data_IF_897193814856
#
_entry.id   IF_897193814856
#
_cell.length_a   1.000
_cell.length_b   1.000
_cell.length_c   1.000
_cell.angle_alpha   90.00
_cell.angle_beta   90.00
_cell.angle_gamma   90.00
#
_symmetry.space_group_name_H-M   'P 1'
#
loop_
_entity.id
_entity.type
_entity.pdbx_description
1 polymer ?
#
# COMPACT_ATOMS: atom_id res chain seq x y z
N UNK A 1 -6.26 68.18 6.46
CA UNK A 1 -6.29 66.62 4.58
C UNK A 1 -4.58 65.99 5.25
N UNK A 2 -3.63 66.62 5.81
CA UNK A 2 -2.31 65.68 5.90
C UNK A 2 -2.56 64.51 6.87
N UNK A 3 -3.15 64.99 7.84
CA UNK A 3 -3.47 63.78 8.73
C UNK A 3 -4.28 62.57 8.96
N UNK A 4 -5.00 62.88 7.60
CA UNK A 4 -5.91 61.76 7.67
C UNK A 4 -5.09 61.03 6.52
N UNK A 5 -4.68 61.65 5.27
CA UNK A 5 -3.86 60.44 4.79
C UNK A 5 -2.49 59.54 5.52
N UNK A 6 -2.70 60.31 6.53
CA UNK A 6 -1.76 59.39 7.44
C UNK A 6 -1.74 58.25 8.19
N UNK A 7 -3.39 58.16 8.71
CA UNK A 7 -3.92 57.34 9.15
C UNK A 7 -4.08 55.94 7.94
N UNK A 8 -4.48 56.59 6.82
CA UNK A 8 -5.10 55.07 5.91
C UNK A 8 -3.73 54.89 5.36
N UNK A 9 -2.36 55.25 5.37
CA UNK A 9 -1.54 54.60 5.05
C UNK A 9 -0.85 53.34 6.22
N UNK A 10 -1.06 53.80 7.38
CA UNK A 10 -0.71 52.57 8.36
C UNK A 10 -1.91 51.63 8.40
N UNK A 11 -3.20 51.80 8.23
CA UNK A 11 -4.18 50.28 8.06
C UNK A 11 -3.74 49.29 6.90
N UNK A 12 -3.29 50.25 6.06
CA UNK A 12 -2.96 49.11 4.88
C UNK A 12 -1.95 48.38 5.03
N UNK A 13 -0.63 48.86 5.61
CA UNK A 13 0.70 48.00 6.22
C UNK A 13 0.22 47.03 7.27
N UNK A 14 -1.30 47.25 8.27
CA UNK A 14 -1.27 46.37 9.17
C UNK A 14 -2.18 45.47 8.33
N UNK A 15 -2.98 45.46 7.24
CA UNK A 15 -4.04 44.79 6.47
C UNK A 15 -3.04 44.15 5.37
N UNK A 16 -1.52 43.91 5.10
CA UNK A 16 -0.63 43.60 4.17
C UNK A 16 -1.27 42.18 4.58
N UNK A 17 -1.62 41.15 3.72
CA UNK A 17 -1.38 39.53 3.79
C UNK A 17 -0.53 39.51 4.16
N UNK A 18 0.03 39.07 5.85
CA UNK A 18 1.54 38.23 5.88
C UNK A 18 1.67 37.43 4.67
N UNK A 19 1.88 36.98 3.56
CA UNK A 19 2.32 36.07 2.29
C UNK A 19 3.42 35.40 3.13
N UNK A 20 3.01 34.34 3.99
CA UNK A 20 4.42 33.61 4.56
C UNK A 20 4.31 32.64 2.88
N UNK A 21 5.45 32.61 2.51
CA UNK A 21 6.46 32.03 1.61
C UNK A 21 6.17 30.90 2.38
N UNK A 22 5.35 29.82 2.11
CA UNK A 22 5.70 28.38 2.49
C UNK A 22 6.95 28.03 1.79
N UNK A 23 7.87 27.90 2.29
CA UNK A 23 8.56 26.83 2.20
C UNK A 23 8.41 25.53 1.19
N UNK A 24 8.68 25.59 0.32
CA UNK A 24 8.62 24.21 -0.11
C UNK A 24 9.66 23.25 0.23
N UNK A 25 9.73 22.28 0.18
CA UNK A 25 10.48 21.30 1.23
C UNK A 25 10.94 20.89 -0.31
N UNK A 26 12.60 20.60 0.01
CA UNK A 26 13.75 20.24 -0.43
C UNK A 26 13.63 18.76 -0.66
N UNK A 27 13.06 18.11 -1.85
CA UNK A 27 13.38 16.75 -1.24
C UNK A 27 14.91 15.71 -2.65
N UNK A 28 15.55 15.12 -1.83
CA UNK A 28 16.99 15.09 -3.15
C UNK A 28 16.40 13.35 -3.47
N UNK A 29 16.44 12.96 -4.97
CA UNK A 29 16.39 12.09 -5.78
C UNK A 29 17.01 10.79 -5.26
N UNK A 30 16.68 9.67 -4.68
CA UNK A 30 18.01 8.65 -4.35
C UNK A 30 17.68 7.64 -5.22
N UNK A 31 16.70 7.29 -5.85
CA UNK A 31 16.61 6.38 -7.20
C UNK A 31 15.85 5.30 -6.30
N UNK A 32 15.64 4.30 -7.56
CA UNK A 32 15.04 3.02 -7.26
C UNK A 32 15.53 1.96 -6.47
N UNK A 33 14.96 1.30 -5.73
CA UNK A 33 15.83 0.13 -5.16
C UNK A 33 15.15 -1.04 -5.06
N UNK A 34 15.50 -2.20 -3.86
CA UNK A 34 14.95 -3.06 -3.82
C UNK A 34 14.89 -3.20 -2.23
N UNK A 35 13.97 -3.60 -1.92
CA UNK A 35 13.95 -4.39 0.33
C UNK A 35 14.38 -5.58 0.12
N UNK A 36 15.48 -5.33 1.43
CA UNK A 36 15.89 -7.06 1.66
C UNK A 36 17.11 -7.13 1.21
N UNK A 37 17.69 -8.12 1.65
CA UNK A 37 18.85 -8.07 1.28
C UNK A 37 19.16 -8.82 0.47
N UNK A 38 20.19 -7.95 -0.51
CA UNK A 38 20.74 -8.01 -1.76
C UNK A 38 21.27 -9.34 -2.43
N UNK A 39 21.37 -9.97 -1.86
CA UNK A 39 21.65 -11.30 -1.61
C UNK A 39 20.44 -12.40 -2.33
N UNK A 40 19.01 -11.85 -2.17
CA UNK A 40 17.90 -12.57 -2.35
C UNK A 40 17.41 -12.21 -3.17
N UNK A 41 17.95 -10.66 -3.73
CA UNK A 41 16.76 -10.25 -5.00
C UNK A 41 15.88 -11.13 -6.43
N UNK A 42 17.13 -11.77 -6.72
CA UNK A 42 16.62 -12.85 -8.03
C UNK A 42 16.18 -13.38 -7.58
N UNK A 43 15.62 -14.32 -6.68
CA UNK A 43 14.76 -15.34 -5.82
C UNK A 43 13.56 -14.10 -5.41
N UNK A 44 13.71 -12.84 -4.70
CA UNK A 44 12.50 -11.96 -4.18
C UNK A 44 11.76 -11.48 -5.31
N UNK A 45 12.56 -11.26 -6.77
CA UNK A 45 12.16 -10.13 -7.78
C UNK A 45 12.85 -10.19 -9.18
N UNK A 46 12.66 -11.70 -9.49
CA UNK A 46 13.35 -12.22 -10.46
C UNK A 46 13.35 -11.60 -11.56
N UNK A 47 11.89 -10.72 -12.40
CA UNK A 47 11.65 -10.08 -13.26
C UNK A 47 12.01 -8.52 -13.27
N UNK A 48 11.53 -8.18 -12.08
CA UNK A 48 12.65 -6.59 -11.85
C UNK A 48 13.70 -6.46 -11.81
N UNK A 49 14.42 -7.35 -10.88
CA UNK A 49 15.70 -7.05 -11.09
C UNK A 49 16.34 -7.36 -11.94
N UNK A 50 16.02 -8.14 -13.16
CA UNK A 50 16.57 -8.40 -14.25
C UNK A 50 16.00 -7.02 -15.27
N UNK A 51 16.18 -5.90 -14.72
CA UNK A 51 15.80 -4.86 -15.35
C UNK A 51 16.61 -3.66 -14.60
N UNK A 52 17.33 -4.24 -13.39
CA UNK A 52 17.88 -2.97 -13.00
C UNK A 52 19.37 -3.03 -12.96
N UNK A 53 19.50 -4.63 -13.41
CA UNK A 53 21.30 -4.91 -14.00
C UNK A 53 21.33 -4.44 -15.04
N UNK A 54 20.17 -4.21 -16.40
CA UNK A 54 20.59 -4.03 -17.42
C UNK A 54 21.31 -2.45 -18.03
N UNK A 55 22.22 -2.20 -18.89
CA UNK A 55 23.29 -0.91 -19.32
C UNK A 55 21.91 0.03 -19.81
N UNK A 56 22.46 0.82 -18.92
CA UNK A 56 21.31 2.43 -19.06
C UNK A 56 19.87 2.52 -17.70
N UNK A 57 20.14 1.69 -16.98
CA UNK A 57 19.36 1.47 -15.93
C UNK A 57 18.18 1.32 -15.96
N UNK A 58 17.35 0.90 -16.74
CA UNK A 58 15.75 0.90 -17.52
C UNK A 58 14.94 1.71 -15.72
N UNK A 59 15.06 1.06 -14.84
CA UNK A 59 14.25 1.22 -13.80
C UNK A 59 14.90 2.45 -13.37
N UNK A 60 15.63 3.13 -13.42
CA UNK A 60 15.83 4.35 -13.23
C UNK A 60 15.20 5.39 -13.84
N UNK A 61 15.70 5.24 -15.09
CA UNK A 61 15.00 6.26 -16.61
C UNK A 61 13.53 6.00 -16.44
N UNK A 62 12.93 4.99 -16.31
CA UNK A 62 11.01 4.90 -16.53
C UNK A 62 10.86 5.62 -14.93
N UNK A 63 11.60 5.38 -13.68
CA UNK A 63 10.85 6.15 -12.55
C UNK A 63 11.00 7.79 -13.20
N UNK A 64 11.95 8.11 -13.27
CA UNK A 64 12.24 9.47 -13.47
C UNK A 64 11.59 10.05 -14.40
N UNK A 65 11.13 9.47 -15.38
CA UNK A 65 10.38 9.68 -16.72
C UNK A 65 8.91 9.74 -15.94
N UNK A 66 8.52 8.89 -15.47
CA UNK A 66 7.39 9.14 -14.88
C UNK A 66 6.84 9.80 -13.51
N UNK A 67 7.53 10.22 -13.17
CA UNK A 67 7.21 10.58 -11.55
C UNK A 67 8.21 12.01 -11.56
N UNK A 68 8.75 12.71 -12.53
CA UNK A 68 9.19 13.70 -12.14
C UNK A 68 9.44 14.54 -13.77
N UNK A 69 9.08 14.23 -15.14
CA UNK A 69 8.92 15.01 -16.06
C UNK A 69 7.28 15.53 -15.74
N UNK A 70 7.19 17.14 -15.70
CA UNK A 70 6.20 17.74 -15.72
C UNK A 70 5.63 17.78 -14.60
N UNK A 71 6.01 17.13 -13.46
CA UNK A 71 4.52 17.09 -12.57
C UNK A 71 5.36 18.09 -11.40
N UNK A 72 4.72 18.38 -10.51
CA UNK A 72 4.35 19.04 -9.35
C UNK A 72 3.67 18.80 -8.15
N UNK A 73 4.75 19.01 -7.52
CA UNK A 73 4.79 18.00 -6.18
C UNK A 73 4.18 19.18 -4.87
N UNK A 74 3.87 18.98 -3.58
CA UNK A 74 3.77 19.43 -2.61
C UNK A 74 5.33 19.85 -1.98
N UNK A 75 6.10 18.92 -2.97
CA UNK A 75 8.12 19.09 -2.11
C UNK A 75 8.44 19.67 -3.45
N UNK A 76 9.69 19.93 -3.58
CA UNK A 76 10.51 20.53 -4.66
C UNK A 76 11.45 18.92 -4.83
N UNK A 77 11.55 18.55 -5.65
CA UNK A 77 12.24 16.94 -6.66
C UNK A 77 13.63 17.97 -6.94
N UNK A 78 14.76 17.32 -6.09
CA UNK A 78 16.17 18.00 -6.95
C UNK A 78 17.02 16.53 -7.31
N UNK A 79 18.22 16.54 -8.24
CA UNK A 79 18.93 15.44 -8.42
C UNK A 79 20.01 15.84 -8.38
N UNK A 80 21.13 14.97 -8.28
CA UNK A 80 22.58 15.43 -7.85
C UNK A 80 22.84 15.55 -6.65
N UNK A 81 24.21 15.77 -6.42
CA UNK A 81 24.86 16.31 -5.11
C UNK A 81 24.51 17.31 -5.05
N UNK A 82 23.84 17.25 -3.56
CA UNK A 82 23.53 18.50 -2.72
C UNK A 82 23.72 18.45 -1.42
N UNK A 83 24.37 19.65 -0.97
CA UNK A 83 25.33 19.92 -0.30
C UNK A 83 24.58 19.41 1.16
N UNK A 84 24.92 18.67 1.89
CA UNK A 84 24.80 18.05 2.97
C UNK A 84 25.15 18.96 4.57
N UNK A 85 25.45 20.36 4.11
CA UNK A 85 25.51 20.90 5.34
C UNK A 85 24.36 22.13 5.73
N UNK A 86 23.15 21.70 5.03
CA UNK A 86 21.94 22.20 5.47
C UNK A 86 21.66 21.50 6.24
N UNK A 87 20.47 21.89 7.29
CA UNK A 87 19.63 21.50 8.36
C UNK A 87 18.18 20.45 7.33
N UNK A 88 18.94 19.15 8.27
CA UNK A 88 18.03 17.99 7.90
C UNK A 88 17.45 17.53 6.45
N UNK A 89 18.68 17.72 5.18
CA UNK A 89 18.08 17.17 3.83
C UNK A 89 17.39 15.83 3.58
N UNK A 90 15.86 16.19 3.10
CA UNK A 90 15.31 14.15 3.04
C UNK A 90 15.12 14.11 1.57
N UNK A 91 15.51 12.69 1.33
CA UNK A 91 15.90 12.04 0.16
C UNK A 91 14.64 11.28 -0.32
N UNK A 92 14.16 10.93 -1.26
CA UNK A 92 13.69 10.10 -1.22
C UNK A 92 13.40 9.06 -2.56
N UNK A 93 13.24 7.85 -2.25
CA UNK A 93 13.76 6.47 -2.77
C UNK A 93 12.56 5.83 -3.12
N UNK A 94 12.13 4.97 -4.34
CA UNK A 94 11.48 4.28 -4.53
C UNK A 94 11.89 3.09 -4.63
N UNK A 95 11.16 2.19 -3.31
CA UNK A 95 11.84 0.59 -3.32
C UNK A 95 10.85 -0.36 -3.91
N UNK A 96 11.22 -1.27 -4.62
CA UNK A 96 10.35 -2.30 -4.87
C UNK A 96 10.01 -3.38 -3.30
N UNK A 97 9.47 -3.94 -3.17
CA UNK A 97 8.90 -4.77 -2.14
C UNK A 97 8.30 -6.27 -2.34
N UNK A 98 7.93 -6.08 -3.71
CA UNK A 98 6.81 -7.51 -4.15
C UNK A 98 7.06 -7.68 -5.54
N UNK A 99 7.40 -8.71 -5.95
CA UNK A 99 6.83 -9.33 -7.23
C UNK A 99 5.92 -10.51 -7.08
N UNK A 100 4.85 -10.26 -8.25
CA UNK A 100 4.09 -12.14 -7.59
C UNK A 100 3.12 -12.24 -8.89
N UNK A 101 3.28 -13.12 -9.59
CA UNK A 101 2.16 -13.81 -10.52
C UNK A 101 1.32 -15.04 -9.91
N UNK A 102 -0.20 -14.52 -9.59
CA UNK A 102 -1.25 -15.23 -9.22
C UNK A 102 -1.95 -15.86 -10.37
N UNK A 103 -1.37 -17.73 -10.56
CA UNK A 103 -2.13 -18.12 -11.65
C UNK A 103 -3.13 -18.61 -11.06
N UNK A 104 -4.71 -18.61 -11.74
CA UNK A 104 -5.70 -18.75 -11.63
C UNK A 104 -6.32 -19.90 -12.81
N UNK A 105 -6.61 -21.25 -12.68
CA UNK A 105 -7.01 -22.12 -13.68
C UNK A 105 -8.86 -22.11 -13.47
N UNK A 106 -9.34 -21.60 -14.46
CA UNK A 106 -10.63 -21.65 -14.56
C UNK A 106 -11.38 -22.27 -15.43
N UNK A 107 -12.13 -23.45 -15.37
CA UNK A 107 -12.39 -24.36 -16.27
C UNK A 107 -13.99 -24.08 -16.61
N UNK A 108 -13.99 -23.91 -18.14
CA UNK A 108 -15.10 -23.32 -18.99
C UNK A 108 -15.27 -24.37 -20.43
N UNK A 109 -16.44 -25.43 -19.79
CA UNK A 109 -16.74 -26.19 -20.96
C UNK A 109 -15.84 -27.24 -21.46
N UNK A 110 -15.57 -27.61 -20.03
CA UNK A 110 -14.48 -28.61 -20.32
C UNK A 110 -12.88 -28.09 -20.65
N UNK A 111 -12.73 -26.94 -20.88
CA UNK A 111 -11.41 -26.48 -21.47
C UNK A 111 -10.73 -25.42 -20.16
N UNK A 112 -9.74 -25.40 -20.10
CA UNK A 112 -9.09 -24.64 -19.29
C UNK A 112 -8.61 -23.37 -19.68
N UNK A 113 -8.90 -22.43 -18.92
CA UNK A 113 -8.10 -20.89 -19.30
C UNK A 113 -7.35 -20.33 -18.08
N UNK A 114 -6.46 -19.84 -18.36
CA UNK A 114 -5.20 -19.66 -17.06
C UNK A 114 -5.31 -18.06 -17.08
N UNK A 115 -6.29 -17.56 -15.74
CA UNK A 115 -5.88 -16.01 -15.43
C UNK A 115 -4.63 -15.75 -14.55
N UNK A 116 -4.33 -14.78 -15.10
CA UNK A 116 -3.08 -14.82 -14.66
C UNK A 116 -3.21 -12.80 -14.19
N UNK A 117 -2.13 -12.77 -12.83
CA UNK A 117 -2.53 -11.62 -12.34
C UNK A 117 -1.27 -11.61 -11.55
N UNK A 118 -0.19 -10.07 -12.22
CA UNK A 118 0.78 -9.66 -12.19
C UNK A 118 0.69 -8.55 -11.17
N UNK A 119 1.66 -8.36 -10.16
CA UNK A 119 1.48 -7.62 -9.34
C UNK A 119 3.10 -7.19 -8.84
N UNK A 120 3.18 -5.97 -8.63
CA UNK A 120 4.69 -4.86 -8.55
C UNK A 120 3.49 -4.43 -7.10
N UNK A 121 4.95 -4.64 -5.95
CA UNK A 121 4.55 -4.16 -4.56
C UNK A 121 5.22 -3.12 -4.31
N UNK A 122 5.44 -1.89 -3.96
CA UNK A 122 6.78 -0.69 -3.68
C UNK A 122 6.39 0.15 -2.20
N UNK A 123 6.96 1.07 -2.33
CA UNK A 123 6.78 2.19 -1.42
C UNK A 123 7.96 3.42 -2.08
N UNK A 124 7.22 4.10 -1.94
CA UNK A 124 7.86 5.31 -1.94
C UNK A 124 8.35 5.66 -0.66
N UNK A 125 9.85 6.33 -0.11
CA UNK A 125 10.15 6.03 1.16
C UNK A 125 11.34 7.64 1.24
N UNK A 126 10.45 8.63 2.03
CA UNK A 126 10.94 9.86 2.58
C UNK A 126 11.70 9.17 3.87
N UNK A 127 13.30 10.17 3.75
CA UNK A 127 13.74 9.79 4.85
C UNK A 127 14.80 10.75 4.98
N UNK A 128 15.50 11.12 6.19
CA UNK A 128 16.52 12.14 6.35
C UNK A 128 17.85 11.71 5.88
N UNK A 129 19.16 11.92 5.17
CA UNK A 129 19.42 11.80 4.89
C UNK A 129 20.86 11.69 5.84
N UNK A 130 20.75 12.67 6.95
CA UNK A 130 22.13 12.73 8.10
C UNK A 130 21.56 11.55 8.86
N UNK A 131 20.45 11.50 9.31
CA UNK A 131 20.40 10.38 10.26
C UNK A 131 19.99 9.42 9.89
N UNK A 132 19.35 8.93 8.61
CA UNK A 132 18.85 7.85 7.84
C UNK A 132 17.63 7.39 8.40
N UNK A 133 16.65 8.31 9.48
CA UNK A 133 15.16 8.05 10.43
C UNK A 133 14.49 7.84 8.75
N UNK A 134 13.55 7.24 8.20
CA UNK A 134 12.35 7.44 8.40
C UNK A 134 11.29 8.90 8.31
N UNK A 135 10.99 9.26 7.13
CA UNK A 135 10.19 10.62 7.44
C UNK A 135 8.41 10.30 7.42
N UNK A 136 8.60 9.40 6.04
CA UNK A 136 7.35 9.08 5.41
C UNK A 136 7.44 8.06 4.43
N UNK A 137 6.45 7.83 4.65
CA UNK A 137 6.28 6.01 3.70
C UNK A 137 4.93 6.28 2.71
N UNK A 138 4.70 5.73 1.39
CA UNK A 138 3.68 5.54 0.54
C UNK A 138 4.06 4.51 -0.58
N UNK A 139 3.47 3.36 0.23
CA UNK A 139 2.84 2.36 -0.29
C UNK A 139 2.45 2.06 -1.41
N UNK A 140 2.60 1.66 -2.31
CA UNK A 140 1.91 1.36 -3.58
C UNK A 140 1.91 -0.74 -3.81
N UNK A 141 0.46 -0.74 -4.66
CA UNK A 141 0.12 -2.34 -5.27
C UNK A 141 -0.12 -1.59 -6.42
N UNK A 142 0.31 -2.30 -7.61
CA UNK A 142 -0.10 -2.28 -8.82
C UNK A 142 -0.60 -3.77 -9.41
N UNK A 143 -1.53 -3.79 -10.12
CA UNK A 143 -1.74 -4.95 -10.71
C UNK A 143 -2.70 -5.13 -11.94
N UNK A 144 -2.06 -5.85 -13.00
CA UNK A 144 -3.06 -6.46 -14.19
C UNK A 144 -3.11 -7.96 -14.09
N UNK A 145 -4.23 -7.30 -14.78
CA UNK A 145 -5.06 -9.55 -14.88
C UNK A 145 -5.16 -9.53 -16.47
N UNK A 146 -4.79 -10.71 -16.88
CA UNK A 146 -5.05 -11.07 -18.23
C UNK A 146 -5.42 -13.11 -18.45
N UNK A 147 -6.46 -13.09 -19.03
CA UNK A 147 -6.43 -14.43 -19.22
C UNK A 147 -5.87 -14.83 -20.86
N UNK A 148 -5.65 -16.44 -20.46
CA UNK A 148 -4.75 -16.90 -20.94
C UNK A 148 -5.76 -18.09 -22.01
N UNK A 149 -5.48 -18.73 -22.97
CA UNK A 149 -5.82 -19.81 -23.64
C UNK A 149 -4.77 -21.00 -23.24
N UNK A 150 -3.43 -20.54 -23.20
CA UNK A 150 -2.50 -21.79 -22.47
C UNK A 150 -1.53 -20.61 -21.44
N UNK A 151 -1.23 -21.58 -20.48
CA UNK A 151 -0.23 -20.92 -19.35
C UNK A 151 0.86 -19.70 -20.09
N UNK A 152 1.53 -18.79 -19.68
CA UNK A 152 2.17 -17.90 -20.26
C UNK A 152 3.63 -18.15 -19.89
N UNK A 153 4.65 -18.18 -20.95
CA UNK A 153 5.93 -18.63 -19.91
C UNK A 153 6.70 -17.73 -19.74
N UNK A 154 7.90 -17.52 -19.33
CA UNK A 154 8.79 -16.08 -18.34
C UNK A 154 9.18 -14.92 -19.35
N UNK A 155 8.69 -15.33 -20.64
CA UNK A 155 9.24 -13.82 -22.19
C UNK A 155 8.27 -13.46 -22.10
N UNK A 156 7.02 -13.89 -21.95
CA UNK A 156 5.58 -13.17 -21.66
C UNK A 156 5.19 -12.14 -20.37
N UNK A 157 5.52 -13.10 -19.19
CA UNK A 157 5.94 -12.37 -17.86
C UNK A 157 6.39 -11.10 -18.01
N UNK A 158 7.91 -11.32 -18.52
CA UNK A 158 8.92 -10.68 -18.66
C UNK A 158 8.09 -9.09 -19.10
N UNK A 159 7.34 -9.24 -20.11
CA UNK A 159 6.99 -8.42 -21.05
C UNK A 159 5.57 -7.75 -20.45
N UNK A 160 4.82 -8.30 -19.81
CA UNK A 160 3.81 -8.08 -19.12
C UNK A 160 4.59 -6.80 -17.78
N UNK A 161 5.59 -7.07 -16.91
CA UNK A 161 5.73 -6.79 -15.87
C UNK A 161 7.09 -5.28 -16.20
N UNK A 162 7.61 -5.70 -17.38
CA UNK A 162 8.26 -4.35 -18.64
C UNK A 162 7.36 -3.28 -18.48
N UNK A 163 6.04 -4.20 -19.15
CA UNK A 163 4.93 -2.96 -19.82
C UNK A 163 4.50 -2.16 -18.48
N UNK A 164 4.17 -2.82 -17.50
CA UNK A 164 3.66 -2.30 -16.13
C UNK A 164 4.84 -1.10 -15.52
N UNK A 165 5.91 -1.27 -16.12
CA UNK A 165 6.52 -0.06 -15.31
C UNK A 165 7.14 0.78 -16.22
N UNK A 166 7.56 0.42 -17.72
CA UNK A 166 7.89 1.57 -18.65
C UNK A 166 6.99 2.61 -19.29
N UNK A 167 5.56 2.43 -19.37
CA UNK A 167 4.64 3.02 -20.08
C UNK A 167 3.04 2.45 -19.77
N UNK A 168 1.92 3.50 -20.39
CA UNK A 168 0.89 3.08 -19.84
C UNK A 168 -0.05 2.11 -20.50
N UNK A 169 0.90 1.03 -21.55
CA UNK A 169 -0.26 0.17 -22.59
C UNK A 169 -1.23 -0.32 -22.02
N UNK A 170 -1.09 -1.09 -20.90
CA UNK A 170 -1.67 -1.84 -20.06
C UNK A 170 -3.13 -0.63 -19.50
N UNK A 171 -3.34 -0.05 -19.82
CA UNK A 171 -3.78 1.26 -18.67
C UNK A 171 -3.52 1.25 -17.39
N UNK A 172 -2.42 0.81 -16.67
CA UNK A 172 -2.01 0.35 -15.75
C UNK A 172 0.09 0.67 -15.68
N UNK A 173 0.53 1.19 -14.55
CA UNK A 173 1.82 2.27 -14.52
C UNK A 173 1.85 2.49 -13.25
N UNK A 174 2.85 1.59 -12.76
CA UNK A 174 3.18 1.38 -11.25
C UNK A 174 4.32 3.03 -11.27
N UNK A 175 4.82 3.34 -11.81
CA UNK A 175 5.37 4.97 -11.76
C UNK A 175 4.43 5.77 -11.30
N UNK A 176 3.32 5.75 -12.96
CA UNK A 176 2.62 7.13 -12.87
C UNK A 176 1.65 6.86 -11.91
N UNK A 177 1.09 5.73 -11.00
CA UNK A 177 0.31 6.04 -9.89
C UNK A 177 1.31 6.16 -8.80
N UNK A 178 2.35 5.89 -8.97
CA UNK A 178 2.92 6.61 -7.70
C UNK A 178 3.46 7.69 -7.63
N UNK A 179 3.06 8.44 -8.76
CA UNK A 179 3.50 10.07 -9.27
C UNK A 179 1.81 10.12 -8.60
N UNK A 180 0.88 9.84 -8.93
CA UNK A 180 -0.30 10.53 -8.37
C UNK A 180 -0.43 10.53 -6.66
N UNK A 181 -0.04 9.64 -6.44
CA UNK A 181 0.23 9.61 -4.79
C UNK A 181 1.20 10.46 -3.88
N UNK A 182 2.03 10.67 -4.91
CA UNK A 182 3.19 11.58 -4.18
C UNK A 182 2.34 13.31 -4.34
N UNK A 183 1.44 13.36 -4.89
CA UNK A 183 0.99 14.80 -5.43
C UNK A 183 0.21 15.40 -4.08
N UNK A 184 -0.28 14.31 -3.26
CA UNK A 184 -0.91 14.68 -2.23
C UNK A 184 -0.13 14.26 -0.52
N UNK A 185 1.33 14.11 -0.86
CA UNK A 185 2.07 14.18 0.19
C UNK A 185 2.29 15.17 1.27
N UNK A 186 2.46 15.20 2.29
CA UNK A 186 3.08 16.56 2.79
C UNK A 186 3.55 16.11 4.27
N UNK A 187 5.55 16.51 3.76
CA UNK A 187 6.76 16.49 4.52
C UNK A 187 6.43 16.85 5.61
N UNK A 188 5.90 18.35 5.98
CA UNK A 188 5.81 19.03 6.72
C UNK A 188 5.26 18.70 8.08
N UNK A 189 4.20 17.59 8.30
CA UNK A 189 3.83 17.25 9.30
C UNK A 189 4.63 15.68 9.72
N UNK A 190 5.42 15.43 10.22
CA UNK A 190 5.85 14.54 10.82
C UNK A 190 5.15 13.91 12.04
N UNK A 191 4.13 12.65 11.58
CA UNK A 191 3.43 12.44 12.38
C UNK A 191 4.00 11.89 13.56
N UNK A 192 3.12 12.60 14.84
CA UNK A 192 3.64 12.56 16.26
C UNK A 192 3.59 10.94 16.64
N UNK A 193 3.05 10.18 15.95
CA UNK A 193 2.73 8.65 16.06
C UNK A 193 2.56 8.41 14.87
N UNK A 194 3.59 7.22 14.92
CA UNK A 194 3.56 6.07 13.83
C UNK A 194 2.74 5.01 13.96
N UNK A 195 1.94 4.74 12.33
CA UNK A 195 0.73 3.40 12.37
C UNK A 195 1.69 2.44 11.71
N UNK A 196 1.84 0.93 12.62
CA UNK A 196 2.02 -0.10 11.62
C UNK A 196 1.12 -0.95 11.40
N UNK A 197 0.44 -1.80 10.29
CA UNK A 197 -0.05 -2.94 10.02
C UNK A 197 1.30 -3.74 10.84
N UNK A 198 0.74 -4.97 11.87
CA UNK A 198 1.32 -5.56 11.97
C UNK A 198 0.74 -7.17 11.76
N UNK A 199 0.62 -7.77 12.21
CA UNK A 199 0.52 -9.68 11.98
C UNK A 199 -0.51 -9.60 11.16
N UNK A 200 -0.85 -10.38 10.27
CA UNK A 200 -2.78 -10.83 9.73
C UNK A 200 -1.99 -12.61 9.56
N UNK A 201 -2.98 -12.56 10.73
CA UNK A 201 -2.97 -14.22 10.80
C UNK A 201 -4.36 -15.01 9.87
N UNK A 202 -4.37 -16.02 9.60
CA UNK A 202 -4.95 -17.14 9.42
C UNK A 202 -4.75 -18.24 10.07
N UNK A 203 -6.19 -18.47 10.89
CA UNK A 203 -6.13 -19.41 11.51
C UNK A 203 -6.11 -20.55 10.78
N UNK A 204 -5.65 -22.32 11.61
CA UNK A 204 -5.77 -23.45 10.86
C UNK A 204 -6.80 -23.99 10.56
N UNK A 205 -8.06 -23.63 11.18
CA UNK A 205 -9.50 -23.50 11.62
C UNK A 205 -10.17 -23.01 10.43
N UNK A 206 -9.71 -22.18 9.64
CA UNK A 206 -10.47 -21.99 8.23
C UNK A 206 -10.76 -23.01 7.26
N UNK A 207 -11.22 -22.57 5.80
CA UNK A 207 -11.62 -23.88 5.03
C UNK A 207 -10.14 -24.44 4.83
N UNK A 208 -10.85 -25.77 4.49
CA UNK A 208 -9.66 -26.57 4.45
C UNK A 208 -8.65 -26.29 3.26
N UNK A 209 -9.18 -25.63 1.89
CA UNK A 209 -8.13 -25.49 0.84
C UNK A 209 -7.05 -24.22 1.47
N UNK A 210 -7.74 -22.97 2.15
CA UNK A 210 -6.82 -22.39 2.68
C UNK A 210 -5.88 -22.85 3.57
N UNK A 211 -6.47 -23.56 4.74
CA UNK A 211 -5.40 -24.03 5.69
C UNK A 211 -3.85 -24.81 5.53
N UNK A 212 -4.26 -25.33 4.66
CA UNK A 212 -3.69 -26.22 3.96
C UNK A 212 -2.82 -26.00 2.70
N UNK A 213 -3.02 -24.71 2.45
CA UNK A 213 -2.27 -23.96 0.91
C UNK A 213 -0.75 -23.72 1.79
N UNK A 214 0.27 -24.12 0.69
CA UNK A 214 1.88 -23.65 1.11
C UNK A 214 1.77 -22.27 0.72
N UNK A 215 0.69 -21.62 0.06
CA UNK A 215 0.40 -20.07 -0.09
C UNK A 215 -0.13 -19.46 0.98
N UNK A 216 -0.51 -20.17 2.49
CA UNK A 216 -1.47 -19.19 3.42
C UNK A 216 -0.33 -17.92 3.90
N UNK A 217 0.74 -18.49 4.06
CA UNK A 217 1.79 -17.47 4.68
C UNK A 217 1.76 -16.56 3.71
N UNK A 218 2.00 -16.41 2.00
CA UNK A 218 2.34 -15.39 1.00
C UNK A 218 0.57 -14.40 1.35
N UNK A 219 -0.84 -15.55 1.23
CA UNK A 219 -1.65 -14.54 0.96
C UNK A 219 -1.86 -14.14 2.72
N UNK A 220 -1.76 -13.94 3.48
CA UNK A 220 -1.35 -13.16 4.96
C UNK A 220 -0.75 -12.00 4.51
N UNK A 221 0.49 -12.45 4.03
CA UNK A 221 1.41 -10.98 3.65
C UNK A 221 1.12 -10.31 3.14
N UNK A 222 0.41 -10.86 1.70
CA UNK A 222 -0.26 -10.01 0.54
C UNK A 222 -1.71 -8.99 0.90
N UNK A 223 -2.31 -9.75 1.97
CA UNK A 223 -3.34 -9.41 2.74
C UNK A 223 -3.11 -7.89 4.01
N UNK A 224 -1.98 -8.10 4.07
CA UNK A 224 -1.50 -7.09 4.93
C UNK A 224 -0.80 -5.73 4.42
N UNK A 225 -0.39 -6.63 3.35
CA UNK A 225 0.11 -5.54 2.25
C UNK A 225 -0.80 -4.63 1.55
N UNK A 226 -2.00 -5.37 1.12
CA UNK A 226 -3.08 -4.39 0.38
C UNK A 226 -4.01 -3.39 0.92
N UNK A 227 -3.77 -4.13 3.11
CA UNK A 227 -4.82 -3.16 3.59
C UNK A 227 -4.03 -2.00 4.00
N UNK A 228 -2.67 -1.86 4.16
CA UNK A 228 -1.62 -0.80 4.40
C UNK A 228 -2.01 0.14 3.30
N UNK A 229 -1.48 -0.44 1.89
CA UNK A 229 -1.79 0.01 0.65
C UNK A 229 -3.59 0.97 0.71
N UNK A 230 -4.74 0.61 0.82
CA UNK A 230 -5.95 0.94 0.91
C UNK A 230 -5.93 1.93 2.19
N UNK A 231 -5.32 1.67 3.02
CA UNK A 231 -5.62 2.46 4.98
C UNK A 231 -5.37 4.07 4.08
N UNK A 232 -3.55 3.71 3.47
CA UNK A 232 -3.35 5.13 3.37
C UNK A 232 -3.67 5.74 2.03
N UNK A 233 -3.79 5.17 1.61
CA UNK A 233 -4.78 5.72 0.17
C UNK A 233 -6.15 6.74 0.49
N UNK A 234 -7.14 6.03 1.70
CA UNK A 234 -8.33 6.48 2.17
C UNK A 234 -7.92 7.24 3.12
N UNK A 235 -7.49 7.50 4.38
CA UNK A 235 -6.95 7.97 5.39
C UNK A 235 -5.92 9.26 5.17
N UNK A 236 -5.07 8.97 4.07
CA UNK A 236 -3.57 9.90 4.09
C UNK A 236 -2.61 10.00 4.95
N UNK A 237 -2.96 8.57 5.85
CA UNK A 237 -2.11 8.67 7.26
C UNK A 237 -0.65 7.86 6.47
N UNK A 238 0.43 8.53 6.97
CA UNK A 238 1.72 8.02 7.42
C UNK A 238 1.95 6.89 8.19
N UNK A 239 1.90 5.80 7.07
CA UNK A 239 1.89 4.44 7.67
C UNK A 239 4.04 3.90 7.97
N UNK A 240 4.20 3.29 9.08
CA UNK A 240 5.41 2.45 8.74
C UNK A 240 5.33 0.79 7.91
N UNK A 241 6.14 0.81 7.50
CA UNK A 241 5.60 -0.21 5.84
C UNK A 241 5.95 -1.33 6.71
N UNK A 242 4.63 -2.06 6.36
CA UNK A 242 4.86 -3.73 7.20
C UNK A 242 6.20 -4.66 6.49
N UNK A 243 6.68 -4.51 5.26
CA UNK A 243 7.32 -5.43 4.57
C UNK A 243 8.39 -4.32 4.15
N UNK A 244 9.38 -4.04 4.84
CA UNK A 244 10.40 -3.55 3.80
C UNK A 244 11.82 -4.77 4.26
N UNK A 245 12.32 -5.53 3.00
CA UNK A 245 12.65 -6.79 3.48
C UNK A 245 13.74 -7.17 5.09
N UNK A 246 13.88 -7.94 5.19
CA UNK A 246 14.61 -8.00 6.54
C UNK A 246 14.87 -7.32 7.38
N UNK A 247 13.65 -6.64 7.74
CA UNK A 247 13.26 -6.38 9.11
C UNK A 247 14.13 -6.44 10.28
N UNK A 248 15.54 -6.39 10.54
CA UNK A 248 16.24 -6.94 11.40
C UNK A 248 16.21 -5.58 12.18
N UNK A 249 15.28 -5.41 13.26
CA UNK A 249 15.59 -4.43 14.46
C UNK A 249 15.41 -2.91 14.15
N UNK A 250 14.00 -2.76 13.11
CA UNK A 250 13.71 -1.37 13.08
C UNK A 250 14.00 -0.63 11.76
N UNK A 251 15.29 -1.75 10.99
CA UNK A 251 16.00 -1.40 9.63
C UNK A 251 15.32 -1.91 8.71
N UNK A 252 15.65 -0.93 7.54
CA UNK A 252 15.30 -1.21 6.62
C UNK A 252 16.77 -1.12 5.49
N UNK A 253 17.13 -2.20 4.88
CA UNK A 253 18.14 -2.35 3.89
C UNK A 253 17.46 -2.10 2.68
N UNK A 254 18.03 -1.02 1.76
CA UNK A 254 17.57 -1.01 0.19
C UNK A 254 18.77 -0.49 -0.43
N UNK A 255 18.94 -0.87 -1.25
CA UNK A 255 20.45 -0.87 -2.78
C UNK A 255 19.46 0.04 -3.65
N UNK A 256 19.96 1.26 -3.24
CA UNK A 256 19.76 2.39 -4.66
C UNK A 256 20.74 2.54 -5.70
N UNK A 257 20.88 2.80 -6.58
CA UNK A 257 21.79 2.89 -7.69
C UNK A 257 23.40 4.19 -7.02
N UNK A 258 22.72 4.48 -5.90
CA UNK A 258 23.92 5.55 -5.08
C UNK A 258 25.11 4.66 -4.02
N UNK A 259 24.30 3.43 -4.30
CA UNK A 259 24.87 2.44 -2.78
C UNK A 259 23.63 1.78 -2.07
N UNK A 260 24.62 0.70 -1.05
CA UNK A 260 23.47 0.21 0.09
C UNK A 260 23.44 1.03 0.94
N UNK A 261 21.87 1.50 1.67
CA UNK A 261 21.54 2.52 2.59
C UNK A 261 20.53 1.43 3.27
N UNK A 262 20.56 1.78 4.65
CA UNK A 262 19.83 1.41 5.93
C UNK A 262 19.11 2.40 6.48
N UNK A 263 18.24 2.58 6.29
CA UNK A 263 16.59 3.49 6.81
C UNK A 263 16.05 2.75 8.37
N UNK A 264 16.50 4.07 9.07
CA UNK A 264 16.41 3.53 9.99
C UNK A 264 14.83 3.75 10.66
N UNK A 265 13.68 2.79 10.95
CA UNK A 265 12.40 2.93 10.90
C UNK A 265 12.36 3.56 12.87
N UNK A 266 11.27 4.26 12.74
CA UNK A 266 10.40 4.53 14.13
C UNK A 266 9.87 3.29 14.43
N UNK A 267 9.66 3.39 16.12
CA UNK A 267 8.93 2.80 16.85
C UNK A 267 7.37 3.50 16.24
N UNK A 268 6.72 2.43 16.10
CA UNK A 268 5.14 2.74 16.15
C UNK A 268 4.52 2.83 17.31
N UNK A 269 3.59 4.10 17.32
CA UNK A 269 3.07 4.10 18.39
C UNK A 269 1.68 3.33 18.49
N UNK A 270 1.38 2.46 17.26
CA UNK A 270 0.05 1.29 17.05
C UNK A 270 0.23 0.70 16.49
N UNK A 271 0.05 -0.61 16.45
CA UNK A 271 -0.26 -1.31 15.95
C UNK A 271 -1.52 -1.77 15.13
N UNK A 272 -1.86 -2.38 13.83
CA UNK A 272 -3.43 -2.76 13.61
C UNK A 272 -3.10 -4.04 13.05
N UNK A 273 -3.70 -5.09 13.91
CA UNK A 273 -3.25 -6.84 13.44
C UNK A 273 -4.65 -7.17 13.36
N UNK A 274 -4.89 -8.22 12.37
CA UNK A 274 -5.84 -8.99 11.55
C UNK A 274 -6.03 -10.39 11.79
N UNK A 275 -7.14 -10.83 12.35
CA UNK A 275 -6.83 -12.24 12.54
C UNK A 275 -8.24 -12.36 11.81
N UNK A 276 -7.77 -14.24 10.43
CA UNK A 276 -9.19 -14.44 10.13
C UNK A 276 -9.56 -15.54 11.11
N UNK A 277 -10.78 -15.79 11.45
CA UNK A 277 -11.14 -16.51 12.15
C UNK A 277 -12.18 -18.14 11.83
N UNK A 278 -12.58 -17.67 10.11
CA UNK A 278 -13.67 -18.73 9.40
C UNK A 278 -13.27 -18.55 8.27
N UNK A 279 -14.19 -19.21 7.44
CA UNK A 279 -14.05 -19.06 5.82
C UNK A 279 -15.01 -20.43 5.59
N UNK A 280 -16.02 -19.85 4.83
CA UNK A 280 -17.05 -20.81 4.67
C UNK A 280 -17.41 -20.93 2.81
N UNK A 281 -17.66 -21.96 2.27
CA UNK A 281 -17.96 -22.01 1.16
C UNK A 281 -18.86 -22.76 0.76
N UNK A 282 -19.98 -22.26 -0.27
CA UNK A 282 -21.50 -22.78 -0.59
C UNK A 282 -21.30 -23.08 -1.75
N UNK A 283 -21.79 -24.27 -2.17
CA UNK A 283 -22.38 -24.37 -3.81
C UNK A 283 -24.02 -24.58 -3.50
N UNK A 284 -24.81 -23.31 -4.40
CA UNK A 284 -26.47 -23.35 -4.37
C UNK A 284 -26.62 -23.65 -5.55
N UNK A 285 -27.06 -24.98 -6.36
CA UNK A 285 -27.47 -25.49 -8.02
C UNK A 285 -29.02 -24.87 -7.93
N UNK A 286 -28.56 -24.38 -9.24
CA UNK A 286 -30.14 -23.89 -9.83
C UNK A 286 -30.14 -24.47 -11.15
N UNK A 287 -31.36 -24.04 -11.73
CA UNK A 287 -31.85 -24.98 -13.04
C UNK A 287 -30.82 -24.39 -14.36
N UNK A 288 -30.50 -23.01 -14.10
CA UNK A 288 -29.53 -22.84 -15.48
C UNK A 288 -27.90 -22.85 -15.41
N UNK A 289 -27.38 -21.96 -13.84
CA UNK A 289 -26.61 -21.84 -13.36
C UNK A 289 -26.24 -22.58 -11.99
N UNK A 290 -25.13 -22.39 -11.74
CA UNK A 290 -24.34 -22.51 -10.17
C UNK A 290 -24.05 -20.99 -9.54
N UNK A 291 -24.74 -21.07 -8.62
CA UNK A 291 -24.37 -20.01 -7.67
C UNK A 291 -23.26 -20.74 -6.20
N UNK A 292 -22.08 -20.20 -6.70
CA UNK A 292 -21.22 -20.00 -5.62
C UNK A 292 -20.98 -18.96 -4.57
N UNK A 293 -20.66 -19.03 -3.14
CA UNK A 293 -20.53 -18.52 -2.50
C UNK A 293 -19.70 -18.51 -1.20
N UNK A 294 -18.79 -17.36 -1.18
CA UNK A 294 -17.86 -17.63 -0.35
C UNK A 294 -17.88 -16.63 0.94
N UNK A 295 -17.99 -17.08 2.29
CA UNK A 295 -18.22 -16.98 3.61
C UNK A 295 -17.01 -16.33 4.09
N UNK A 296 -16.90 -15.36 4.87
CA UNK A 296 -15.43 -15.05 5.34
C UNK A 296 -15.57 -14.31 6.59
N UNK A 297 -15.07 -14.63 7.74
CA UNK A 297 -14.92 -13.71 9.17
C UNK A 297 -13.20 -13.19 9.94
N UNK A 298 -13.46 -12.01 10.25
CA UNK A 298 -12.25 -11.91 10.33
C UNK A 298 -12.47 -10.44 11.52
N UNK A 299 -11.44 -10.38 12.58
CA UNK A 299 -11.52 -9.25 13.70
C UNK A 299 -10.39 -8.63 13.31
N UNK A 300 -10.57 -7.21 13.27
CA UNK A 300 -9.09 -6.63 13.55
C UNK A 300 -9.00 -6.01 15.26
N UNK A 301 -7.43 -5.70 15.56
CA UNK A 301 -7.45 -5.48 16.31
C UNK A 301 -6.40 -4.21 16.48
N UNK A 302 -6.26 -3.12 17.31
CA UNK A 302 -5.28 -1.93 17.09
C UNK A 302 -5.00 -2.12 18.62
N UNK A 303 -3.31 -2.48 18.52
CA UNK A 303 -2.34 -2.30 20.05
C UNK A 303 -1.78 -0.81 20.22
N UNK A 304 -2.00 -0.39 21.35
CA UNK A 304 -1.42 1.15 21.71
C UNK A 304 -0.18 0.49 22.26
N UNK A 305 1.17 1.89 21.85
CA UNK A 305 2.83 1.17 22.45
C UNK A 305 3.18 2.72 23.28
N UNK A 306 1.98 3.63 23.40
CA UNK A 306 2.29 4.82 24.22
C UNK A 306 2.65 4.87 25.48
N UNK A 307 2.37 3.74 25.79
CA UNK A 307 2.28 3.56 27.39
C UNK A 307 2.32 2.29 28.09
N UNK A 308 2.85 1.36 27.25
CA UNK A 308 2.79 -0.17 27.33
C UNK A 308 2.37 -0.44 25.73
N UNK A 309 2.13 -2.07 26.23
CA UNK A 309 1.19 -2.62 25.23
C UNK A 309 -0.30 -3.14 25.84
N UNK A 310 -1.13 -2.13 24.78
CA UNK A 310 -3.11 -1.91 25.18
C UNK A 310 -3.54 -2.41 24.48
N UNK A 311 -4.76 -3.03 24.45
CA UNK A 311 -5.94 -3.04 23.73
C UNK A 311 -6.33 -1.60 23.52
N UNK A 312 -6.22 -0.83 22.53
CA UNK A 312 -6.46 0.03 22.23
C UNK A 312 -8.48 -0.06 21.41
N UNK A 313 -8.78 -0.73 20.81
CA UNK A 313 -9.38 -0.66 20.12
C UNK A 313 -9.74 -2.35 19.32
N UNK A 314 -10.74 -2.81 19.38
CA UNK A 314 -11.27 -4.18 19.03
C UNK A 314 -12.51 -4.82 18.10
N UNK A 315 -12.67 -5.02 16.61
CA UNK A 315 -13.83 -5.35 16.52
C UNK A 315 -13.88 -6.67 14.89
N UNK A 316 -15.25 -7.32 15.09
CA UNK A 316 -15.22 -8.10 14.07
C UNK A 316 -16.06 -7.97 12.64
N UNK A 317 -15.15 -8.02 11.92
CA UNK A 317 -16.15 -7.92 10.25
C UNK A 317 -16.28 -9.37 9.56
N UNK A 318 -17.74 -9.81 8.80
CA UNK A 318 -17.88 -10.69 8.07
C UNK A 318 -18.37 -10.37 6.42
N UNK A 319 -18.50 -11.16 5.55
CA UNK A 319 -18.99 -11.25 4.31
C UNK A 319 -19.21 -12.24 3.53
N UNK A 320 -19.73 -12.40 2.87
CA UNK A 320 -20.08 -13.48 1.69
C UNK A 320 -20.13 -12.34 0.21
N UNK A 321 -19.68 -12.96 -0.39
CA UNK A 321 -19.47 -12.65 -2.02
C UNK A 321 -20.13 -14.40 -2.71
N UNK A 322 -21.12 -13.72 -3.72
CA UNK A 322 -21.48 -14.63 -4.65
C UNK A 322 -21.35 -14.73 -6.01
N UNK A 323 -21.65 -15.37 -6.88
CA UNK A 323 -21.08 -15.75 -7.95
C UNK A 323 -22.03 -16.31 -8.53
N UNK A 324 -22.82 -16.27 -9.86
CA UNK A 324 -23.33 -17.43 -10.92
C UNK A 324 -22.47 -17.72 -11.73
N UNK A 325 -22.16 -18.77 -11.95
CA UNK A 325 -21.21 -19.45 -13.00
C UNK A 325 -22.36 -20.32 -13.85
N UNK A 326 -21.77 -20.73 -15.10
CA UNK A 326 -22.14 -22.01 -15.91
C UNK A 326 -21.95 -23.06 -15.10
N UNK A 327 -23.08 -23.75 -15.31
CA UNK A 327 -22.69 -25.59 -14.93
C UNK A 327 -21.48 -26.07 -15.30
N UNK A 328 -20.86 -26.75 -14.04
CA UNK A 328 -19.75 -27.37 -14.47
C UNK A 328 -18.37 -26.59 -14.30
N UNK A 329 -18.58 -25.25 -14.31
CA UNK A 329 -17.67 -24.23 -13.71
C UNK A 329 -16.85 -24.31 -12.32
N UNK A 330 -15.72 -24.78 -11.62
CA UNK A 330 -15.32 -24.44 -10.90
C UNK A 330 -14.19 -23.48 -10.77
N UNK A 331 -14.30 -22.85 -9.00
CA UNK A 331 -13.42 -21.67 -9.24
C UNK A 331 -12.28 -22.07 -8.34
N UNK A 332 -10.83 -21.53 -8.01
CA UNK A 332 -10.14 -21.60 -6.97
C UNK A 332 -10.83 -21.18 -5.85
N UNK A 333 -11.10 -22.06 -4.61
CA UNK A 333 -11.26 -21.70 -3.35
C UNK A 333 -10.24 -20.44 -2.71
N UNK A 334 -8.76 -20.99 -2.89
CA UNK A 334 -7.80 -19.84 -2.29
C UNK A 334 -8.14 -19.05 -2.58
N UNK A 335 -8.14 -18.66 -4.09
CA UNK A 335 -8.30 -17.28 -4.35
C UNK A 335 -9.79 -16.47 -4.35
N UNK A 336 -10.75 -17.37 -4.51
CA UNK A 336 -12.16 -16.62 -4.21
C UNK A 336 -12.10 -16.21 -2.60
N UNK A 337 -11.89 -16.97 -1.54
CA UNK A 337 -11.46 -16.41 -0.09
C UNK A 337 -10.73 -15.32 -0.15
N UNK A 338 -9.39 -15.23 -0.78
CA UNK A 338 -8.38 -13.97 -0.93
C UNK A 338 -8.99 -12.65 -1.50
N UNK A 339 -10.13 -13.12 -2.39
CA UNK A 339 -10.83 -11.72 -3.15
C UNK A 339 -12.01 -11.17 -1.94
N UNK A 340 -12.03 -12.45 -1.78
CA UNK A 340 -13.42 -11.49 -0.24
C UNK A 340 -12.72 -10.95 0.69
N UNK A 341 -11.58 -11.87 1.61
CA UNK A 341 -10.71 -10.95 2.38
C UNK A 341 -10.45 -9.38 1.98
N UNK A 342 -9.99 -9.24 0.43
CA UNK A 342 -9.49 -8.13 0.06
C UNK A 342 -10.52 -7.13 -0.15
N UNK A 343 -12.15 -7.19 -0.44
CA UNK A 343 -13.16 -6.76 -0.48
C UNK A 343 -13.62 -6.24 0.99
N UNK A 344 -13.17 -7.00 2.12
CA UNK A 344 -13.30 -6.96 3.27
C UNK A 344 -12.13 -5.32 4.34
N UNK A 345 -11.02 -5.83 3.65
CA UNK A 345 -10.72 -4.86 3.61
C UNK A 345 -10.49 -3.32 2.97
N UNK A 346 -10.60 -3.43 1.71
CA UNK A 346 -10.75 -2.30 0.70
C UNK A 346 -12.07 -1.54 1.69
N UNK A 347 -13.03 -2.24 1.65
CA UNK A 347 -14.50 -1.68 1.99
C UNK A 347 -13.93 -0.89 3.86
N UNK A 348 -13.60 -1.84 4.76
CA UNK A 348 -12.62 -1.45 6.35
C UNK A 348 -12.00 -0.02 5.35
N UNK A 349 -11.00 0.21 4.65
CA UNK A 349 -10.03 1.23 4.50
C UNK A 349 -10.70 2.65 4.61
N UNK A 350 -11.82 2.48 3.48
CA UNK A 350 -12.84 3.68 3.23
C UNK A 350 -13.63 4.08 4.27
N UNK A 351 -13.72 3.41 5.64
CA UNK A 351 -14.60 3.92 6.44
C UNK A 351 -13.44 4.48 7.52
N UNK A 352 -11.99 5.20 7.44
CA UNK A 352 -11.82 5.46 7.94
C UNK A 352 -11.36 7.02 7.62
N UNK A 353 -12.17 7.31 6.39
CA UNK A 353 -12.39 8.29 5.62
C UNK A 353 -13.24 9.07 5.77
N UNK A 354 -14.83 8.34 5.54
CA UNK A 354 -15.98 8.25 6.11
C UNK A 354 -16.68 7.15 6.65
N UNK A 355 -17.40 7.65 7.63
CA UNK A 355 -17.78 6.31 8.38
C UNK A 355 -19.50 5.82 7.44
N UNK A 356 -19.39 4.92 6.31
CA UNK A 356 -20.95 4.37 6.14
C UNK A 356 -21.60 3.54 7.02
N UNK A 357 -22.56 3.91 7.16
CA UNK A 357 -23.39 3.39 8.34
C UNK A 357 -23.72 1.75 7.73
N UNK A 358 -24.19 1.97 6.58
CA UNK A 358 -24.97 1.32 6.07
C UNK A 358 -24.32 -0.23 5.96
N UNK A 359 -22.65 0.43 5.23
CA UNK A 359 -21.87 -0.48 4.71
C UNK A 359 -21.61 -1.60 6.67
N UNK A 360 -21.20 -0.67 7.11
CA UNK A 360 -21.10 -1.01 8.80
C UNK A 360 -22.38 -2.16 9.35
N UNK A 361 -23.39 -1.56 9.18
CA UNK A 361 -24.89 -2.77 9.61
C UNK A 361 -24.62 -4.23 9.10
N UNK A 362 -24.18 -4.37 7.77
CA UNK A 362 -24.26 -5.70 7.11
C UNK A 362 -23.03 -6.15 7.27
N UNK A 363 -21.57 -5.53 7.41
CA UNK A 363 -20.31 -6.23 6.97
C UNK A 363 -19.71 -6.25 9.48
N UNK A 364 -20.89 -5.71 10.03
CA UNK A 364 -19.82 -6.13 11.37
C UNK A 364 -20.84 -6.69 12.20
N UNK A 365 -20.16 -7.63 13.32
CA UNK A 365 -20.87 -8.31 14.28
C UNK A 365 -21.47 -7.39 15.03
N UNK A 366 -21.04 -6.31 15.61
CA UNK A 366 -21.28 -5.70 16.37
C UNK A 366 -21.22 -3.80 15.56
N UNK A 367 -22.19 -3.62 15.43
CA UNK A 367 -22.39 -2.28 14.76
C UNK A 367 -21.49 -1.03 15.54
N UNK A 368 -22.51 -0.97 16.86
CA UNK A 368 -22.00 0.13 17.84
C UNK A 368 -20.53 -0.09 18.47
N UNK A 369 -20.18 -0.78 18.68
CA UNK A 369 -18.47 -1.28 19.17
C UNK A 369 -17.89 -1.08 18.10
N UNK A 370 -18.23 -1.64 16.28
CA UNK A 370 -17.23 -1.08 15.42
C UNK A 370 -17.21 -0.12 15.26
N UNK A 371 -18.19 1.16 14.86
CA UNK A 371 -18.60 2.10 14.72
C UNK A 371 -17.46 2.82 15.64
N UNK A 372 -17.83 2.89 16.85
CA UNK A 372 -17.19 3.12 18.03
C UNK A 372 -15.64 3.92 18.24
N UNK A 373 -15.15 2.03 18.18
CA UNK A 373 -13.66 1.73 17.33
C UNK A 373 -13.37 2.70 16.06
N UNK A 374 -13.88 2.37 15.22
CA UNK A 374 -13.48 3.06 14.08
C UNK A 374 -13.21 4.73 14.38
N UNK A 375 -14.29 5.60 14.62
CA UNK A 375 -14.15 6.84 15.33
C UNK A 375 -13.29 7.32 16.18
N UNK A 376 -12.91 6.08 17.17
CA UNK A 376 -11.75 6.14 18.19
C UNK A 376 -10.14 6.15 17.44
N UNK A 377 -10.60 5.28 16.79
CA UNK A 377 -8.80 4.86 15.53
C UNK A 377 -8.75 6.53 14.68
N UNK A 378 -9.91 6.64 14.07
CA UNK A 378 -9.63 7.60 13.09
C UNK A 378 -9.86 9.10 14.23
N UNK A 379 -10.35 9.31 15.25
CA UNK A 379 -10.05 10.60 15.71
C UNK A 379 -8.14 10.75 16.40
N UNK A 380 -7.68 9.21 16.84
CA UNK A 380 -6.57 9.03 17.03
C UNK A 380 -5.41 9.19 15.91
N UNK A 381 -5.82 9.18 15.03
CA UNK A 381 -4.67 8.69 13.63
C UNK A 381 -5.14 10.33 12.84
N UNK A 382 -5.79 10.49 12.74
CA UNK A 382 -6.01 12.00 11.92
C UNK A 382 -5.74 13.33 13.44
N UNK A 383 -5.41 13.32 14.21
CA UNK A 383 -5.14 14.21 15.76
C UNK A 383 -3.75 14.09 14.95
N UNK A 384 -3.18 13.66 14.17
CA UNK A 384 -1.12 13.65 13.81
C UNK A 384 -1.32 13.81 12.86
N UNK A 385 -2.12 14.84 11.95
CA UNK A 385 -1.72 15.22 10.71
C UNK A 385 -1.92 17.08 11.02
N UNK A 386 -2.74 17.45 12.39
CA UNK A 386 -2.36 18.73 12.64
C UNK A 386 -1.07 18.99 13.21
#
# INVERSE_FOLDING_TARGET
>A
MKKTIFVIFLVIVLYAPAFSFANVDEVIWSGVGFSGNWADRNRLYPVTSSFFELDNKPLEVWARKLLLDGKSYPFAVKFGTVDISGLDPIALAITITGENVFHEAIIVSNKIKHLENYSISGAAIFFNLKTKKLVASVPLITRFSKVYETKPDENETKKIFKSVLSDDTLGVNFFSEMSKRLEHVKLNSLPSKYVQIGQFTIDDTVHESVARSPKKDLIASYLSTFFENRLMSESGLALIPNKVGYAIGNKVATRLPSGDMTIVLPEPGYTINFRVHKLLYQKKPNKATDCLCYGGVLSMTVISHLFGEEEFAKFGLKDVNCCNVDKGVGLDDVTEFQKLLMGILDGLAKQFKDIDKKWLKVRSFNYSQSKRSIEKISKEFMSTLQ
#
